data_IF_734055381876
#
_entry.id   IF_734055381876
#
_cell.length_a   1.000
_cell.length_b   1.000
_cell.length_c   1.000
_cell.angle_alpha   90.00
_cell.angle_beta   90.00
_cell.angle_gamma   90.00
#
_symmetry.space_group_name_H-M   'P 1'
#
loop_
_entity.id
_entity.type
_entity.pdbx_description
1 polymer ?
#
# COMPACT_ATOMS: atom_id res chain seq x y z
N UNK A 1 -30.49 58.95 -41.75
CA UNK A 1 -31.47 58.70 -40.71
C UNK A 1 -32.30 57.29 -41.03
N UNK A 2 -32.47 57.33 -39.08
CA UNK A 2 -33.07 55.99 -38.51
C UNK A 2 -32.66 54.56 -39.28
N UNK A 3 -32.09 53.60 -38.63
CA UNK A 3 -32.54 52.42 -37.45
C UNK A 3 -33.25 51.70 -38.35
N UNK A 4 -33.38 50.34 -37.55
CA UNK A 4 -33.84 49.07 -36.96
C UNK A 4 -33.91 47.92 -37.60
N UNK A 5 -33.83 47.30 -36.46
CA UNK A 5 -33.24 45.60 -36.76
C UNK A 5 -35.04 44.50 -36.96
N UNK A 6 -35.10 43.57 -37.02
CA UNK A 6 -35.65 42.28 -36.12
C UNK A 6 -35.60 41.31 -37.09
N UNK A 7 -35.37 40.07 -36.94
CA UNK A 7 -35.81 38.99 -35.77
C UNK A 7 -36.15 37.70 -36.58
N UNK A 8 -35.56 36.42 -36.96
CA UNK A 8 -36.34 35.46 -36.22
C UNK A 8 -37.15 34.61 -36.70
N UNK A 9 -37.33 33.31 -37.20
CA UNK A 9 -37.00 32.29 -36.54
C UNK A 9 -36.98 30.95 -37.20
N UNK A 10 -36.72 29.95 -36.49
CA UNK A 10 -37.01 28.05 -36.96
C UNK A 10 -36.99 27.64 -38.39
N UNK A 11 -37.20 26.17 -38.56
CA UNK A 11 -37.03 24.86 -37.33
C UNK A 11 -36.45 23.92 -38.69
N UNK A 12 -35.50 22.90 -37.89
CA UNK A 12 -35.30 21.39 -38.15
C UNK A 12 -35.99 20.79 -39.55
N UNK A 13 -35.32 19.53 -40.03
CA UNK A 13 -35.73 18.18 -40.22
C UNK A 13 -34.64 17.31 -40.50
N UNK A 14 -34.61 16.41 -40.01
CA UNK A 14 -33.48 15.41 -39.97
C UNK A 14 -34.01 14.36 -40.92
N UNK A 15 -33.44 14.19 -41.82
CA UNK A 15 -32.16 12.74 -41.44
C UNK A 15 -31.54 12.29 -42.75
N UNK A 16 -30.32 11.91 -42.92
CA UNK A 16 -30.24 11.17 -43.94
C UNK A 16 -28.38 10.41 -43.83
N UNK A 17 -28.45 9.23 -43.09
CA UNK A 17 -27.67 8.75 -43.20
C UNK A 17 -26.20 8.21 -43.76
N UNK A 18 -25.02 8.28 -43.56
CA UNK A 18 -24.04 7.31 -43.83
C UNK A 18 -23.04 6.62 -42.94
N UNK A 19 -23.68 5.12 -42.95
CA UNK A 19 -22.63 4.24 -42.25
C UNK A 19 -21.30 3.95 -42.75
N UNK A 20 -20.59 4.43 -40.99
CA UNK A 20 -19.47 3.40 -41.55
C UNK A 20 -19.32 3.02 -40.30
N UNK A 21 -19.36 1.59 -39.73
CA UNK A 21 -18.67 0.72 -38.81
C UNK A 21 -17.23 1.10 -38.93
N UNK A 22 -16.93 1.10 -38.09
CA UNK A 22 -16.08 0.20 -36.54
C UNK A 22 -15.09 -0.94 -36.76
N UNK A 23 -13.72 -0.73 -36.75
CA UNK A 23 -13.34 -1.60 -35.68
C UNK A 23 -11.98 -0.45 -35.17
N UNK A 24 -12.84 0.01 -33.85
CA UNK A 24 -12.08 -0.89 -32.55
C UNK A 24 -10.51 -0.84 -31.94
N UNK A 25 -10.10 0.14 -31.97
CA UNK A 25 -8.87 -0.24 -30.96
C UNK A 25 -9.33 0.63 -29.81
N UNK A 26 -9.61 -0.05 -28.76
CA UNK A 26 -9.80 0.78 -27.32
C UNK A 26 -8.24 0.62 -27.00
N UNK A 27 -8.25 1.77 -26.91
CA UNK A 27 -6.83 2.64 -26.18
C UNK A 27 -6.74 1.59 -24.98
N UNK A 28 -5.68 0.29 -24.56
CA UNK A 28 -5.33 0.53 -23.18
C UNK A 28 -4.53 1.11 -23.12
N UNK A 29 -4.12 2.23 -22.35
CA UNK A 29 -3.78 3.42 -22.09
C UNK A 29 -3.27 2.67 -20.48
N UNK A 30 -1.94 1.88 -21.13
CA UNK A 30 -1.04 1.48 -20.10
C UNK A 30 -0.53 2.44 -18.79
N UNK A 31 -1.13 2.53 -17.91
CA UNK A 31 -0.75 3.69 -16.76
C UNK A 31 0.76 3.46 -16.87
N UNK A 32 1.01 4.67 -16.95
CA UNK A 32 2.44 5.54 -17.62
C UNK A 32 3.57 5.56 -16.15
N UNK A 33 4.80 4.53 -16.37
CA UNK A 33 5.28 4.44 -15.19
C UNK A 33 5.72 5.76 -14.08
N UNK A 34 5.26 6.66 -14.57
CA UNK A 34 4.96 7.90 -13.66
C UNK A 34 3.77 7.61 -12.38
N UNK A 35 2.82 7.38 -13.21
CA UNK A 35 1.53 7.24 -12.21
C UNK A 35 2.16 5.72 -11.79
N UNK A 36 2.51 4.96 -11.93
CA UNK A 36 2.98 3.65 -10.58
C UNK A 36 3.44 4.68 -10.07
N UNK A 37 5.03 5.15 -9.98
CA UNK A 37 5.46 6.19 -8.87
C UNK A 37 5.21 6.76 -8.12
N UNK A 38 3.75 7.44 -8.54
CA UNK A 38 3.31 8.42 -7.88
C UNK A 38 2.42 8.07 -7.07
N UNK A 39 2.16 6.72 -7.00
CA UNK A 39 1.09 5.73 -6.09
C UNK A 39 2.01 5.31 -4.93
N UNK A 40 3.32 4.56 -5.80
CA UNK A 40 3.83 3.90 -4.11
C UNK A 40 5.09 5.13 -3.53
N UNK A 41 4.94 6.52 -3.33
CA UNK A 41 5.48 7.53 -2.58
C UNK A 41 5.18 7.01 -0.96
N UNK A 42 6.15 7.49 0.19
CA UNK A 42 6.38 7.46 1.30
C UNK A 42 6.16 8.95 1.77
N UNK A 43 5.18 8.26 2.93
CA UNK A 43 4.26 7.54 3.46
C UNK A 43 3.45 7.06 2.27
N UNK A 44 3.22 5.86 2.82
CA UNK A 44 2.39 4.76 1.49
C UNK A 44 0.95 4.38 2.29
N UNK A 45 -0.29 4.20 2.37
CA UNK A 45 -1.13 3.93 2.55
C UNK A 45 -2.17 2.43 1.32
N UNK A 46 -1.97 1.52 1.66
CA UNK A 46 -2.81 1.01 0.97
C UNK A 46 -3.79 -0.76 1.09
N UNK A 47 -5.01 -0.79 0.33
CA UNK A 47 -5.66 -1.79 0.80
C UNK A 47 -5.50 -3.42 0.58
N UNK A 48 -5.12 -4.28 1.43
CA UNK A 48 -5.23 -5.49 0.93
C UNK A 48 -6.23 -6.24 0.88
N UNK A 49 -7.16 -6.14 -0.83
CA UNK A 49 -7.89 -6.60 -1.01
C UNK A 49 -8.43 -8.45 -0.60
N UNK A 50 -9.11 -8.12 0.15
CA UNK A 50 -9.83 -9.77 0.43
C UNK A 50 -8.90 -9.47 2.33
N UNK A 51 -8.51 -8.99 2.44
CA UNK A 51 -7.44 -9.20 3.96
C UNK A 51 -6.46 -10.42 3.83
N UNK A 52 -6.03 -10.65 5.11
CA UNK A 52 -4.78 -11.22 4.81
C UNK A 52 -5.82 -12.86 5.69
N UNK A 53 -4.76 -13.96 5.04
CA UNK A 53 -5.22 -15.26 5.38
C UNK A 53 -3.74 -15.93 4.68
N UNK A 54 -4.40 -17.62 5.56
CA UNK A 54 -3.19 -18.52 5.12
C UNK A 54 -3.34 -18.74 3.63
N UNK A 55 -1.50 -18.64 3.21
CA UNK A 55 -0.82 -18.74 2.20
C UNK A 55 -0.98 -17.53 1.78
N UNK A 56 -1.74 -16.43 1.53
CA UNK A 56 -1.63 -15.04 1.14
C UNK A 56 0.00 -14.52 1.78
N UNK A 57 0.38 -13.79 0.81
CA UNK A 57 1.82 -13.14 0.88
C UNK A 57 1.61 -11.62 0.59
N UNK A 58 2.63 -10.92 1.15
CA UNK A 58 2.55 -9.14 0.50
C UNK A 58 4.44 -9.47 0.42
N UNK A 59 4.73 -8.74 -0.35
CA UNK A 59 5.94 -8.61 -1.33
C UNK A 59 6.33 -6.69 -1.03
N UNK A 60 7.25 -6.46 -0.54
CA UNK A 60 7.72 -5.31 -1.07
C UNK A 60 8.84 -4.84 -1.40
N UNK A 61 9.11 -4.16 -2.53
CA UNK A 61 10.60 -4.14 -2.41
C UNK A 61 10.91 -2.45 -2.51
N UNK A 62 11.95 -1.90 -2.63
CA UNK A 62 12.27 -0.55 -2.19
C UNK A 62 13.77 -0.38 -2.36
N UNK A 63 14.35 0.63 -2.19
CA UNK A 63 15.75 1.14 -1.86
C UNK A 63 15.70 2.16 -0.42
N UNK A 64 16.87 1.28 0.15
CA UNK A 64 16.47 2.89 1.55
C UNK A 64 17.32 3.64 1.00
N UNK A 65 17.09 5.05 1.63
CA UNK A 65 17.16 5.96 1.53
C UNK A 65 19.15 5.88 1.84
N UNK A 66 20.19 6.77 1.04
CA UNK A 66 21.28 7.17 1.25
C UNK A 66 21.44 7.44 3.07
N UNK A 67 21.14 7.99 3.58
CA UNK A 67 21.25 8.26 5.41
C UNK A 67 19.94 7.83 5.96
N UNK A 68 19.60 6.97 6.12
CA UNK A 68 18.29 6.45 7.10
C UNK A 68 18.54 6.34 8.35
N UNK A 69 17.05 6.94 8.79
CA UNK A 69 17.23 6.79 10.35
C UNK A 69 16.39 5.50 10.66
N UNK A 70 15.11 5.62 10.42
CA UNK A 70 14.17 4.28 10.65
C UNK A 70 13.13 4.13 9.40
N UNK A 71 12.33 3.20 9.51
CA UNK A 71 11.15 2.78 8.66
C UNK A 71 10.16 1.86 9.81
N UNK A 72 9.21 2.15 9.09
CA UNK A 72 8.13 1.29 9.68
C UNK A 72 6.67 0.94 8.72
N UNK A 73 6.86 -0.77 8.83
CA UNK A 73 5.77 -1.35 7.97
C UNK A 73 4.51 -1.76 8.85
N UNK A 74 3.38 -1.24 8.70
CA UNK A 74 2.42 -1.84 9.68
C UNK A 74 1.56 -2.25 8.89
N UNK A 75 0.73 -4.00 9.37
CA UNK A 75 -0.43 -4.28 8.90
C UNK A 75 -1.36 -4.02 10.01
N UNK A 76 -2.46 -3.40 9.35
CA UNK A 76 -3.50 -2.57 10.19
C UNK A 76 -4.86 -3.58 9.97
N UNK A 77 -5.78 -3.05 10.58
CA UNK A 77 -7.64 -3.51 10.88
C UNK A 77 -8.23 -2.38 10.45
N UNK A 78 -8.18 -2.09 9.30
CA UNK A 78 -8.87 -0.49 8.64
C UNK A 78 -10.84 -1.17 8.55
N UNK A 79 -11.45 -0.66 9.31
CA UNK A 79 -12.80 -0.59 8.76
C UNK A 79 -13.42 0.36 10.28
N UNK A 80 -13.57 1.62 9.74
CA UNK A 80 -14.46 2.58 10.42
C UNK A 80 -14.24 4.25 10.12
N UNK A 81 -15.52 4.62 8.94
CA UNK A 81 -15.22 6.43 8.73
C UNK A 81 -15.53 7.36 9.07
N UNK A 82 -16.21 6.42 10.63
CA UNK A 82 -16.69 7.50 11.54
C UNK A 82 -16.17 7.53 12.78
N UNK A 83 -14.73 7.01 13.19
CA UNK A 83 -14.04 7.39 14.17
C UNK A 83 -12.16 7.34 13.33
N UNK A 84 -12.04 8.52 13.25
CA UNK A 84 -10.44 9.02 12.69
C UNK A 84 -9.64 8.52 14.23
N UNK A 85 -9.75 8.00 15.24
CA UNK A 85 -8.75 7.66 16.67
C UNK A 85 -7.55 6.77 16.15
N UNK A 86 -6.32 7.51 15.50
CA UNK A 86 -5.83 6.38 15.12
C UNK A 86 -5.35 5.57 16.22
N UNK A 87 -5.41 6.22 17.78
CA UNK A 87 -5.06 5.51 18.43
C UNK A 87 -5.69 3.77 19.26
N UNK A 88 -6.48 3.88 18.38
CA UNK A 88 -8.00 2.35 18.50
C UNK A 88 -7.72 1.31 17.29
N UNK A 89 -7.01 2.04 16.47
CA UNK A 89 -6.49 0.49 15.49
C UNK A 89 -5.81 -0.15 15.75
N UNK A 90 -6.70 -1.55 15.71
CA UNK A 90 -5.87 -2.52 15.70
C UNK A 90 -4.16 -2.56 14.66
N UNK A 91 -3.35 -3.42 15.06
CA UNK A 91 -1.81 -3.26 14.57
C UNK A 91 -1.80 -4.31 14.50
N UNK A 92 -2.17 -5.35 13.68
CA UNK A 92 -1.26 -6.62 13.46
C UNK A 92 -0.27 -7.35 13.69
N UNK A 93 0.77 -6.66 13.01
CA UNK A 93 1.73 -6.12 12.51
C UNK A 93 2.53 -4.93 12.66
N UNK A 94 3.51 -4.85 13.38
CA UNK A 94 4.54 -3.87 13.12
C UNK A 94 5.65 -4.16 13.11
N UNK A 95 6.36 -3.65 11.88
CA UNK A 95 8.20 -4.13 11.63
C UNK A 95 8.66 -2.55 11.70
N UNK A 96 9.61 -2.50 12.74
CA UNK A 96 10.40 -1.07 12.90
C UNK A 96 11.80 -1.39 12.85
N UNK A 97 12.57 -0.74 11.59
CA UNK A 97 14.00 -0.77 11.40
C UNK A 97 14.29 0.09 11.81
N UNK A 98 15.34 0.47 12.54
CA UNK A 98 16.21 1.12 13.16
C UNK A 98 17.71 1.05 12.94
N UNK A 99 18.45 2.04 11.94
CA UNK A 99 19.75 1.84 11.32
C UNK A 99 21.30 2.02 12.38
N UNK A 100 20.73 2.94 13.51
CA UNK A 100 22.24 3.09 14.61
C UNK A 100 21.81 2.10 14.97
N UNK A 101 21.02 1.93 15.96
CA UNK A 101 20.86 1.00 16.66
C UNK A 101 21.23 -1.18 16.13
N UNK A 102 20.66 -1.02 14.39
CA UNK A 102 20.69 -2.53 13.68
C UNK A 102 19.87 -3.37 14.21
N UNK A 103 18.43 -2.83 14.21
CA UNK A 103 17.42 -3.07 15.13
C UNK A 103 16.41 -3.42 13.87
N UNK A 104 15.45 -4.50 13.69
CA UNK A 104 14.40 -4.72 13.51
C UNK A 104 13.48 -5.74 14.54
N UNK A 105 12.98 -4.79 14.95
CA UNK A 105 11.62 -4.55 16.02
C UNK A 105 10.37 -5.38 15.46
N UNK A 106 9.42 -6.25 16.33
CA UNK A 106 8.32 -6.54 15.80
C UNK A 106 7.34 -6.31 17.10
N UNK A 107 6.07 -5.72 16.41
CA UNK A 107 5.35 -5.11 17.65
C UNK A 107 3.46 -5.60 17.43
N UNK A 108 2.79 -5.49 18.07
CA UNK A 108 1.18 -5.45 17.76
C UNK A 108 0.26 -4.56 18.31
N UNK A 109 -0.52 -4.23 18.28
CA UNK A 109 -1.47 -3.50 19.01
C UNK A 109 -2.73 -3.57 19.16
N UNK A 110 -3.38 -4.17 20.23
CA UNK A 110 -4.58 -4.96 20.36
C UNK A 110 -5.38 -4.05 21.27
N UNK A 111 -6.79 -3.87 20.82
CA UNK A 111 -7.69 -3.01 21.87
C UNK A 111 -6.80 -2.11 22.35
N UNK A 112 -6.05 -1.16 21.55
CA UNK A 112 -5.67 0.30 22.15
C UNK A 112 -4.07 0.01 22.90
N UNK A 113 -3.40 -1.82 23.35
CA UNK A 113 -2.58 -1.94 23.82
C UNK A 113 -1.12 -2.60 22.72
N UNK A 114 -0.69 -1.78 23.25
CA UNK A 114 0.79 -2.70 22.54
C UNK A 114 1.45 -3.77 23.22
N UNK A 115 1.43 -4.35 22.71
CA UNK A 115 2.35 -5.77 22.94
C UNK A 115 3.66 -5.67 23.86
N UNK A 116 4.79 -6.58 24.27
CA UNK A 116 6.36 -6.71 24.44
C UNK A 116 6.73 -6.86 22.97
N UNK A 117 7.54 -5.71 22.79
CA UNK A 117 8.81 -5.55 21.86
C UNK A 117 9.37 -7.04 21.79
N UNK A 118 9.01 -7.92 20.44
CA UNK A 118 10.27 -8.51 20.03
C UNK A 118 11.43 -8.27 19.20
N UNK A 119 12.38 -7.82 19.58
CA UNK A 119 14.06 -7.59 19.30
C UNK A 119 14.45 -8.36 18.48
N UNK A 120 14.64 -9.65 19.17
CA UNK A 120 16.07 -10.66 18.32
C UNK A 120 16.20 -10.97 17.08
N UNK A 121 17.43 -10.43 16.44
CA UNK A 121 17.17 -11.25 15.12
C UNK A 121 18.58 -11.49 14.73
N UNK A 122 18.74 -12.33 13.78
CA UNK A 122 20.12 -13.05 13.21
C UNK A 122 21.42 -12.20 13.16
N UNK A 123 20.63 -11.06 12.35
CA UNK A 123 21.47 -10.10 11.62
C UNK A 123 20.66 -8.97 11.55
N UNK A 124 20.79 -7.89 10.85
CA UNK A 124 20.47 -6.63 10.22
C UNK A 124 20.27 -7.06 8.96
N UNK A 125 19.16 -6.78 8.46
CA UNK A 125 19.18 -7.04 6.51
C UNK A 125 19.04 -5.89 6.00
N UNK A 126 19.24 -4.47 6.54
CA UNK A 126 19.33 -3.48 5.83
C UNK A 126 20.44 -2.59 5.47
N UNK A 127 20.76 -1.95 4.62
CA UNK A 127 21.63 -1.59 3.82
C UNK A 127 21.59 -0.17 3.09
N UNK A 128 22.57 0.95 3.81
CA UNK A 128 21.55 2.66 3.40
C UNK A 128 21.90 2.39 2.00
N UNK A 129 21.11 3.03 0.83
CA UNK A 129 21.24 2.96 -1.08
C UNK A 129 21.28 2.04 -1.59
N UNK A 130 20.86 0.87 -0.85
CA UNK A 130 20.65 -0.58 -1.98
C UNK A 130 19.37 -0.93 -1.57
N UNK A 131 18.65 -2.03 -2.58
CA UNK A 131 17.76 -2.38 -2.78
C UNK A 131 17.44 -3.68 -1.69
N UNK A 132 16.13 -3.54 -0.92
CA UNK A 132 15.58 -4.49 -0.22
C UNK A 132 14.01 -5.46 -0.98
N UNK A 133 14.04 -6.86 -0.24
CA UNK A 133 13.06 -7.75 -0.62
C UNK A 133 12.34 -7.95 0.32
N UNK A 134 11.12 -7.75 1.76
CA UNK A 134 10.23 -8.03 2.09
C UNK A 134 9.32 -8.71 1.75
N UNK A 135 9.56 -10.08 2.16
CA UNK A 135 7.98 -10.70 1.99
C UNK A 135 7.40 -11.10 3.12
N UNK A 136 6.20 -10.71 3.64
CA UNK A 136 5.68 -11.30 4.76
C UNK A 136 4.97 -12.30 4.09
N UNK A 137 4.56 -13.56 5.00
CA UNK A 137 3.33 -14.72 4.20
C UNK A 137 3.06 -15.07 5.84
N UNK A 138 1.75 -15.13 5.19
CA UNK A 138 0.75 -15.24 6.57
C UNK A 138 0.60 -16.98 6.53
N UNK A 139 0.76 -17.28 7.14
CA UNK A 139 0.18 -18.68 7.77
C UNK A 139 -0.57 -18.70 8.81
N UNK A 140 -1.62 -20.18 9.33
CA UNK A 140 -2.46 -20.07 10.36
C UNK A 140 -1.91 -19.49 11.25
N UNK A 141 -0.98 -19.54 12.17
CA UNK A 141 -0.74 -19.38 13.44
C UNK A 141 0.08 -17.74 13.96
N UNK A 142 0.66 -17.58 12.60
CA UNK A 142 2.15 -16.77 12.06
C UNK A 142 2.24 -15.71 11.26
N UNK A 143 2.97 -14.66 11.13
CA UNK A 143 3.54 -14.46 10.05
C UNK A 143 5.01 -14.88 9.91
N UNK A 144 5.53 -15.14 8.95
CA UNK A 144 7.10 -15.34 8.78
C UNK A 144 7.33 -14.41 7.57
N UNK A 145 8.28 -14.14 8.24
CA UNK A 145 9.26 -12.68 7.38
C UNK A 145 10.14 -12.77 6.76
N UNK A 146 10.82 -12.88 5.72
CA UNK A 146 11.44 -13.24 4.89
C UNK A 146 12.35 -11.64 4.16
N UNK A 147 14.01 -11.28 4.46
CA UNK A 147 14.63 -10.34 3.59
C UNK A 147 15.67 -11.08 2.41
N UNK A 148 15.49 -10.53 1.33
CA UNK A 148 15.79 -10.68 0.34
C UNK A 148 16.10 -12.52 0.12
N UNK A 149 15.56 -13.07 0.16
CA UNK A 149 14.61 -14.65 0.26
C UNK A 149 15.30 -15.79 1.03
N UNK A 150 15.64 -14.26 2.88
CA UNK A 150 16.28 -15.74 3.72
C UNK A 150 15.24 -15.20 4.94
N UNK A 151 14.45 -16.43 5.42
CA UNK A 151 14.03 -16.25 6.44
C UNK A 151 14.53 -15.34 7.77
N UNK A 152 14.17 -14.38 8.13
CA UNK A 152 14.57 -13.76 9.28
C UNK A 152 13.98 -13.82 10.82
N UNK A 153 13.02 -14.09 10.71
CA UNK A 153 11.94 -14.37 12.05
C UNK A 153 10.60 -14.94 11.85
N UNK A 154 9.73 -15.38 12.84
CA UNK A 154 8.32 -15.36 12.78
C UNK A 154 8.09 -14.53 13.85
N UNK A 155 6.20 -13.97 13.77
CA UNK A 155 5.56 -12.98 14.58
C UNK A 155 4.05 -13.84 14.59
N UNK A 156 4.00 -14.59 16.11
CA UNK A 156 2.54 -14.72 16.49
C UNK A 156 1.67 -14.07 16.07
N UNK A 157 0.33 -14.51 15.87
CA UNK A 157 -0.40 -13.90 15.28
C UNK A 157 -1.07 -13.62 16.54
N UNK A 158 -1.49 -11.82 17.08
CA UNK A 158 -2.01 -11.61 18.31
C UNK A 158 -3.39 -11.27 17.80
N UNK A 159 -3.74 -10.63 16.83
CA UNK A 159 -4.80 -10.34 16.26
C UNK A 159 -5.29 -11.81 15.34
N UNK A 160 -6.24 -12.14 16.28
CA UNK A 160 -6.95 -13.81 15.11
C UNK A 160 -7.83 -13.35 13.99
N UNK A 161 -8.49 -11.97 14.28
CA UNK A 161 -9.07 -12.13 12.53
C UNK A 161 -8.74 -12.00 11.69
N UNK A 162 -7.63 -12.68 10.83
CA UNK A 162 -6.99 -12.67 9.72
C UNK A 162 -7.68 -11.30 8.77
N UNK A 163 -8.66 -11.54 8.27
CA UNK A 163 -9.35 -10.88 7.36
C UNK A 163 -9.20 -9.40 7.86
N UNK A 164 -9.52 -9.13 9.21
CA UNK A 164 -10.04 -7.41 9.56
C UNK A 164 -8.19 -7.02 8.74
N UNK A 165 -6.99 -7.89 8.61
CA UNK A 165 -5.79 -7.22 8.46
C UNK A 165 -6.31 -7.14 6.77
N UNK A 166 -6.42 -5.24 6.71
CA UNK A 166 -6.93 -5.42 5.48
C UNK A 166 -6.60 -3.69 4.79
N UNK A 167 -5.02 -3.21 5.74
CA UNK A 167 -4.57 -2.24 5.28
C UNK A 167 -2.87 -1.95 5.89
N UNK A 168 -2.05 -1.82 4.58
CA UNK A 168 -0.88 -1.88 5.00
C UNK A 168 -0.09 -0.33 4.74
N UNK A 169 0.81 0.11 5.69
CA UNK A 169 0.86 1.55 5.90
C UNK A 169 2.88 1.21 5.89
N UNK A 170 3.31 2.02 5.22
CA UNK A 170 4.35 2.22 5.05
C UNK A 170 5.00 3.80 5.25
N UNK A 171 6.26 3.95 6.18
CA UNK A 171 6.47 5.39 6.50
C UNK A 171 8.29 5.32 7.08
N UNK A 172 8.74 6.25 6.78
CA UNK A 172 10.06 7.07 6.82
C UNK A 172 11.30 6.57 5.77
N UNK A 173 12.37 6.32 6.40
CA UNK A 173 13.30 6.53 4.95
C UNK A 173 14.01 5.56 4.13
N UNK A 174 12.51 5.19 3.08
CA UNK A 174 12.62 4.20 2.26
C UNK A 174 11.43 5.24 1.20
N UNK A 175 11.72 4.27 -0.13
CA UNK A 175 11.28 4.46 -1.50
C UNK A 175 11.31 3.19 -1.58
N UNK A 176 9.56 2.93 -2.28
CA UNK A 176 8.77 1.53 -2.67
C UNK A 176 9.22 1.63 -4.27
N UNK A 177 9.59 0.23 -4.72
CA UNK A 177 9.15 0.39 -6.05
C UNK A 177 8.80 -0.81 -6.55
N UNK A 178 8.02 -1.36 -5.92
CA UNK A 178 7.01 -2.52 -5.71
C UNK A 178 6.45 -2.80 -4.63
N UNK A 179 4.99 -3.09 -4.86
CA UNK A 179 4.01 -4.00 -4.03
C UNK A 179 3.04 -4.55 -4.47
N UNK A 180 3.09 -5.90 -4.15
CA UNK A 180 2.53 -7.16 -4.55
C UNK A 180 1.51 -7.98 -3.76
#
# INVERSE_FOLDING_TARGET
MAVASMEKDAINTEDDLHLNNSFGDTGFISPDKEDISRILTVPFSGRIRGGMRPGKKIIIMGIIDPEPDSFDISLTCGHNEENDDEDLTDVALKLGARFTERQFLRNARVSGKWSEEETPIVYFPFIPDQPFRIEIHCEHQRFRIFVDGHQLFDFYHKVKSLQAINMIQIVGSLQITKLG
#
